data_IF_019860160395
#
_entry.id   IF_019860160395
#
_cell.length_a   1.000
_cell.length_b   1.000
_cell.length_c   1.000
_cell.angle_alpha   90.00
_cell.angle_beta   90.00
_cell.angle_gamma   90.00
#
_symmetry.space_group_name_H-M   'P 1'
#
loop_
_entity.id
_entity.type
_entity.pdbx_description
1 polymer ?
#
# COMPACT_ATOMS: atom_id res chain seq x y z
N UNK A 1 53.55 54.20 4.61
CA UNK A 1 53.87 53.85 3.22
C UNK A 1 53.39 53.09 2.76
N UNK A 2 52.58 53.67 1.72
CA UNK A 2 51.75 53.00 0.44
C UNK A 2 52.95 52.70 -0.43
N UNK A 3 53.35 51.02 -0.44
CA UNK A 3 53.92 50.64 -1.48
C UNK A 3 53.43 50.70 -3.22
N UNK A 4 53.37 51.69 -3.75
CA UNK A 4 52.86 52.76 -5.42
C UNK A 4 53.74 50.61 -6.18
N UNK A 5 52.44 49.63 -6.39
CA UNK A 5 53.02 48.47 -7.36
C UNK A 5 52.95 48.86 -8.88
N UNK A 6 53.73 48.68 -9.13
CA UNK A 6 54.23 49.18 -10.92
C UNK A 6 52.68 49.04 -11.44
N UNK A 7 52.44 49.78 -12.36
CA UNK A 7 51.43 49.00 -13.52
C UNK A 7 51.55 47.87 -14.20
N UNK A 8 53.15 47.56 -14.54
CA UNK A 8 53.20 46.30 -15.20
C UNK A 8 53.22 44.89 -14.50
N UNK A 9 53.80 45.30 -12.63
CA UNK A 9 52.87 44.27 -12.18
C UNK A 9 51.56 44.05 -11.65
N UNK A 10 50.66 45.29 -11.94
CA UNK A 10 49.38 44.67 -11.53
C UNK A 10 48.59 44.55 -12.84
N UNK A 11 49.33 44.51 -13.87
CA UNK A 11 48.53 44.06 -15.13
C UNK A 11 49.02 42.07 -15.30
N UNK A 12 50.49 41.91 -14.76
CA UNK A 12 50.41 40.44 -14.97
C UNK A 12 49.48 39.65 -13.78
N UNK A 13 49.44 40.52 -12.69
CA UNK A 13 49.04 39.58 -11.59
C UNK A 13 47.13 39.26 -12.25
N UNK A 14 47.02 40.57 -12.49
CA UNK A 14 45.48 40.63 -13.25
C UNK A 14 45.25 39.65 -14.40
N UNK A 15 46.24 39.30 -15.22
CA UNK A 15 46.59 38.30 -16.08
C UNK A 15 46.56 37.17 -15.57
N UNK A 16 47.03 36.41 -14.78
CA UNK A 16 47.40 35.16 -13.66
C UNK A 16 45.91 35.05 -13.28
N UNK A 17 45.35 35.65 -12.72
CA UNK A 17 43.96 35.64 -12.39
C UNK A 17 43.10 35.28 -13.37
N UNK A 18 43.03 36.12 -14.33
CA UNK A 18 41.76 36.07 -15.50
C UNK A 18 42.41 34.24 -15.90
N UNK A 19 43.12 34.18 -16.12
CA UNK A 19 43.55 32.93 -16.54
C UNK A 19 43.44 31.41 -15.35
N UNK A 20 43.77 31.98 -14.23
CA UNK A 20 43.01 30.75 -13.37
C UNK A 20 42.27 30.70 -12.82
N UNK A 21 41.42 31.41 -13.12
CA UNK A 21 39.36 31.54 -13.00
C UNK A 21 39.00 31.25 -14.09
N UNK A 22 39.75 31.66 -15.41
CA UNK A 22 38.91 30.54 -16.31
C UNK A 22 39.23 29.12 -16.20
N UNK A 23 40.58 28.58 -16.29
CA UNK A 23 40.73 27.25 -16.20
C UNK A 23 39.43 26.62 -15.21
N UNK A 24 39.73 27.24 -13.69
CA UNK A 24 38.63 26.96 -12.75
C UNK A 24 37.69 26.59 -13.42
N UNK A 25 37.07 27.79 -13.57
CA UNK A 25 35.91 28.09 -14.54
C UNK A 25 35.48 26.57 -15.62
N UNK A 26 35.95 26.53 -16.79
CA UNK A 26 36.26 25.51 -17.50
C UNK A 26 36.16 24.00 -16.82
N UNK A 27 36.81 23.84 -15.87
CA UNK A 27 36.78 22.42 -14.94
C UNK A 27 35.66 21.94 -14.31
N UNK A 28 35.27 23.54 -13.91
CA UNK A 28 33.70 23.04 -12.73
C UNK A 28 32.80 22.87 -14.00
N UNK A 29 32.82 23.51 -15.16
CA UNK A 29 32.23 23.69 -16.32
C UNK A 29 31.89 21.69 -17.13
N UNK A 30 33.14 21.87 -17.17
CA UNK A 30 33.29 20.57 -18.16
C UNK A 30 32.82 19.52 -17.07
N UNK A 31 32.43 19.14 -15.80
CA UNK A 31 32.73 18.25 -14.72
C UNK A 31 30.63 18.11 -14.58
N UNK A 32 30.67 18.95 -14.72
CA UNK A 32 29.25 19.56 -14.47
C UNK A 32 28.49 19.29 -15.77
N UNK A 33 28.65 19.53 -17.05
CA UNK A 33 28.25 19.19 -18.07
C UNK A 33 28.15 17.14 -18.29
N UNK A 34 29.64 16.82 -18.36
CA UNK A 34 29.96 15.34 -18.28
C UNK A 34 28.87 14.66 -17.64
N UNK A 35 28.68 15.28 -15.94
CA UNK A 35 27.40 14.41 -14.83
C UNK A 35 26.11 14.55 -15.78
N UNK A 36 25.59 15.74 -16.57
CA UNK A 36 24.40 16.11 -16.60
C UNK A 36 24.13 15.46 -17.97
N UNK A 37 25.54 15.32 -19.21
CA UNK A 37 25.13 14.55 -20.21
C UNK A 37 25.10 12.87 -20.08
N UNK A 38 25.81 12.22 -19.37
CA UNK A 38 25.56 11.00 -18.72
C UNK A 38 24.47 10.70 -18.04
N UNK A 39 23.75 11.55 -17.21
CA UNK A 39 22.26 11.31 -16.49
C UNK A 39 21.45 11.15 -17.70
N UNK A 40 21.50 12.08 -19.07
CA UNK A 40 20.20 12.25 -20.16
C UNK A 40 20.66 11.24 -20.88
N UNK A 41 21.69 10.51 -21.01
CA UNK A 41 22.24 9.07 -21.91
C UNK A 41 21.56 8.20 -21.26
N UNK A 42 21.52 8.11 -20.12
CA UNK A 42 21.12 6.88 -19.45
C UNK A 42 19.77 6.68 -19.71
N UNK A 43 18.63 8.19 -19.19
CA UNK A 43 17.53 8.55 -19.37
C UNK A 43 16.82 7.30 -20.44
N UNK A 44 17.40 8.80 -22.05
CA UNK A 44 17.50 8.35 -23.26
C UNK A 44 17.47 6.96 -23.72
N UNK A 45 18.18 6.29 -23.08
CA UNK A 45 18.02 4.75 -23.41
C UNK A 45 17.10 3.83 -22.68
N UNK A 46 16.48 4.17 -21.35
CA UNK A 46 15.37 3.41 -21.25
C UNK A 46 14.26 4.05 -21.57
N UNK A 47 14.04 5.10 -21.96
CA UNK A 47 13.07 5.61 -23.05
C UNK A 47 13.09 5.47 -24.17
N UNK A 48 13.95 5.06 -24.85
CA UNK A 48 14.20 4.19 -26.30
C UNK A 48 13.85 2.84 -26.79
N UNK A 49 13.95 2.42 -24.75
CA UNK A 49 13.80 0.52 -25.20
C UNK A 49 12.23 0.86 -25.01
N UNK A 50 11.49 1.73 -24.19
CA UNK A 50 10.35 1.51 -23.82
C UNK A 50 9.34 1.91 -24.63
N UNK A 51 10.04 2.90 -25.91
CA UNK A 51 9.36 3.45 -26.87
C UNK A 51 9.18 2.39 -28.07
N UNK A 52 10.50 1.76 -28.00
CA UNK A 52 10.40 0.39 -29.17
C UNK A 52 9.50 -0.31 -28.61
N UNK A 53 9.21 -0.74 -27.68
CA UNK A 53 8.38 -1.74 -27.18
C UNK A 53 6.66 -1.32 -27.39
N UNK A 54 6.41 0.00 -26.61
CA UNK A 54 5.34 0.71 -27.25
C UNK A 54 4.79 0.60 -28.89
N UNK A 55 6.12 1.21 -29.50
CA UNK A 55 5.63 1.12 -30.66
C UNK A 55 5.05 -0.43 -31.35
N UNK A 56 6.08 -1.21 -30.76
CA UNK A 56 5.31 -2.75 -31.52
C UNK A 56 4.20 -3.28 -31.10
N UNK A 57 3.75 -3.07 -30.04
CA UNK A 57 2.88 -3.46 -29.33
C UNK A 57 1.88 -2.99 -29.70
N UNK A 58 1.84 -1.44 -30.23
CA UNK A 58 0.44 -0.49 -30.69
C UNK A 58 0.37 -1.25 -32.16
N UNK A 59 1.28 -1.46 -32.75
CA UNK A 59 1.32 -1.61 -33.94
C UNK A 59 0.81 -3.05 -34.63
N UNK A 60 0.87 -3.72 -33.25
CA UNK A 60 0.15 -5.59 -33.48
C UNK A 60 -0.87 -5.59 -32.73
N UNK A 61 -1.42 -4.61 -31.91
CA UNK A 61 -2.55 -4.89 -31.11
C UNK A 61 -3.85 -5.35 -31.74
N UNK A 62 -4.82 -6.33 -31.06
CA UNK A 62 -6.03 -6.57 -31.47
C UNK A 62 -7.16 -6.10 -29.94
N UNK A 63 -6.66 -5.55 -29.18
CA UNK A 63 -7.31 -5.04 -28.39
C UNK A 63 -6.61 -3.70 -27.88
N UNK A 64 -8.09 -3.26 -27.15
CA UNK A 64 -7.50 -1.26 -26.09
C UNK A 64 -7.01 -1.87 -25.16
N UNK A 65 -5.83 -0.87 -25.36
CA UNK A 65 -4.91 -0.45 -24.10
C UNK A 65 -5.81 0.60 -23.16
N UNK A 66 -5.67 -0.18 -21.77
CA UNK A 66 -5.94 0.64 -20.82
C UNK A 66 -4.85 1.76 -19.84
N UNK A 67 -4.75 2.88 -20.53
CA UNK A 67 -3.51 3.55 -20.57
C UNK A 67 -3.00 3.87 -19.04
N UNK A 68 -4.01 4.22 -17.78
CA UNK A 68 -3.98 3.81 -16.62
C UNK A 68 -3.35 2.93 -16.22
N UNK A 69 -4.29 1.57 -16.16
CA UNK A 69 -3.11 0.62 -15.86
C UNK A 69 -2.12 0.06 -16.75
N UNK A 70 -2.00 0.27 -17.61
CA UNK A 70 -0.35 0.53 -18.04
C UNK A 70 0.75 1.26 -17.41
N UNK A 71 0.71 2.56 -17.32
CA UNK A 71 1.17 3.88 -16.69
C UNK A 71 1.60 3.14 -15.09
N UNK A 72 0.77 3.00 -14.58
CA UNK A 72 0.80 2.02 -12.87
C UNK A 72 1.48 0.89 -13.08
N UNK A 73 1.56 -0.14 -13.78
CA UNK A 73 2.36 -0.98 -14.32
C UNK A 73 3.86 -1.06 -14.21
N UNK A 74 4.15 0.12 -15.54
CA UNK A 74 5.38 0.87 -15.54
C UNK A 74 5.63 1.39 -14.32
N UNK A 75 5.57 2.24 -13.70
CA UNK A 75 5.54 2.66 -12.31
C UNK A 75 6.08 1.86 -11.32
N UNK A 76 5.25 0.29 -11.12
CA UNK A 76 5.51 -0.46 -10.26
C UNK A 76 6.85 -1.57 -10.61
N UNK A 77 6.70 -1.61 -12.28
CA UNK A 77 8.08 -2.47 -12.66
C UNK A 77 9.57 -1.24 -12.38
N UNK A 78 9.39 0.07 -12.77
CA UNK A 78 10.43 0.76 -12.39
C UNK A 78 10.52 0.60 -11.04
N UNK A 79 9.81 0.69 -9.95
CA UNK A 79 10.11 0.48 -8.49
C UNK A 79 10.73 -1.31 -8.23
N UNK A 80 10.28 -2.33 -9.04
CA UNK A 80 10.78 -3.52 -8.58
C UNK A 80 12.34 -3.35 -9.38
N UNK A 81 12.54 -3.12 -10.75
CA UNK A 81 13.64 -3.28 -11.15
C UNK A 81 14.90 -2.52 -9.86
N UNK A 82 15.07 -1.51 -9.37
CA UNK A 82 15.57 -0.84 -8.37
C UNK A 82 16.33 -1.89 -7.48
N UNK A 83 15.81 -2.27 -6.83
CA UNK A 83 16.20 -3.34 -6.04
C UNK A 83 16.29 -3.42 -4.70
N UNK A 84 15.54 -2.52 -4.20
CA UNK A 84 15.34 -1.86 -3.12
C UNK A 84 14.01 -2.80 -2.09
N UNK A 85 14.42 -3.90 -1.46
CA UNK A 85 13.08 -4.54 -0.53
C UNK A 85 12.30 -3.23 -0.19
N UNK A 86 12.21 -2.08 -0.04
CA UNK A 86 11.46 -1.00 1.04
C UNK A 86 10.74 -0.12 0.02
N UNK A 87 11.35 -0.28 -1.19
CA UNK A 87 11.01 0.83 -2.57
C UNK A 87 9.80 0.22 -2.99
N UNK A 88 8.35 0.64 -2.62
CA UNK A 88 7.06 -0.22 -3.45
C UNK A 88 6.58 1.45 -4.00
N UNK A 89 5.99 0.76 -5.14
CA UNK A 89 4.97 1.87 -5.82
C UNK A 89 3.76 1.17 -5.20
N UNK A 90 2.60 2.08 -4.96
CA UNK A 90 1.27 2.30 -4.83
C UNK A 90 0.31 3.14 -5.34
N UNK A 91 -0.57 2.54 -6.35
CA UNK A 91 -1.90 3.82 -7.05
C UNK A 91 -2.41 4.14 -5.82
N UNK A 92 -2.93 5.09 -6.13
CA UNK A 92 -3.71 6.03 -5.26
C UNK A 92 -4.89 5.11 -4.49
N UNK A 93 -5.35 4.17 -4.97
CA UNK A 93 -6.40 3.72 -4.34
C UNK A 93 -5.75 2.25 -3.11
N UNK A 94 -4.37 2.01 -3.87
CA UNK A 94 -4.37 1.00 -2.78
C UNK A 94 -2.93 1.87 -1.80
N UNK A 95 -2.81 3.22 -1.98
CA UNK A 95 -2.32 4.08 -1.24
C UNK A 95 -3.14 4.05 0.03
N UNK A 96 -4.63 4.67 -0.76
CA UNK A 96 -5.62 5.14 0.29
C UNK A 96 -5.84 4.07 1.22
N UNK A 97 -5.96 2.75 0.64
CA UNK A 97 -6.65 1.15 1.09
C UNK A 97 -5.37 1.37 2.16
N UNK A 98 -4.29 1.19 2.05
CA UNK A 98 -2.82 1.20 2.75
C UNK A 98 -2.89 1.66 4.16
N UNK A 99 -3.35 3.07 3.96
CA UNK A 99 -3.84 4.63 4.99
C UNK A 99 -5.22 3.92 5.80
N UNK A 100 -6.08 3.41 4.92
CA UNK A 100 -7.20 3.20 6.03
C UNK A 100 -6.66 2.02 7.21
N UNK A 101 -5.93 0.92 6.53
CA UNK A 101 -5.82 0.00 7.08
C UNK A 101 -4.58 -0.18 8.48
N UNK A 102 -3.89 1.30 8.09
CA UNK A 102 -2.85 1.71 9.21
C UNK A 102 -3.63 2.54 9.73
N UNK A 103 -4.54 2.98 9.59
CA UNK A 103 -6.04 3.55 11.04
C UNK A 103 -6.90 2.94 11.32
N UNK A 104 -6.78 1.68 11.00
CA UNK A 104 -7.63 0.26 11.91
C UNK A 104 -8.94 0.66 11.15
N UNK A 105 -9.08 1.06 10.06
CA UNK A 105 -10.23 0.81 9.26
C UNK A 105 -10.36 -0.13 8.16
N UNK A 106 -11.48 -1.13 8.13
CA UNK A 106 -11.82 -2.25 7.54
C UNK A 106 -12.68 -1.93 6.77
N UNK A 107 -13.15 -2.16 5.82
CA UNK A 107 -14.37 -2.56 4.56
C UNK A 107 -14.38 -3.60 4.50
N UNK A 108 -15.44 -4.60 4.95
CA UNK A 108 -16.75 -5.38 5.01
C UNK A 108 -17.55 -5.21 6.05
N UNK A 109 -17.64 -6.73 6.68
CA UNK A 109 -19.27 -7.10 7.41
C UNK A 109 -18.96 -6.71 8.83
N UNK A 110 -17.94 -7.03 9.33
CA UNK A 110 -17.40 -6.60 10.66
C UNK A 110 -17.09 -7.51 11.33
N UNK A 111 -16.66 -8.73 11.07
CA UNK A 111 -16.52 -10.12 11.88
C UNK A 111 -14.96 -10.39 11.69
N UNK A 112 -14.61 -10.96 12.13
CA UNK A 112 -12.86 -11.64 13.05
C UNK A 112 -13.76 -13.49 12.91
N UNK A 113 -13.24 -14.30 12.15
CA UNK A 113 -13.46 -15.93 12.06
C UNK A 113 -12.27 -16.70 11.76
N UNK A 114 -12.61 -17.82 12.36
CA UNK A 114 -11.80 -19.18 12.35
C UNK A 114 -11.88 -20.25 11.54
N UNK A 115 -11.68 -20.92 10.86
CA UNK A 115 -11.70 -21.91 10.67
C UNK A 115 -11.71 -23.03 11.95
N UNK A 116 -12.87 -23.11 12.33
CA UNK A 116 -13.62 -24.30 13.36
C UNK A 116 -13.20 -26.07 12.54
N UNK A 117 -11.89 -26.49 13.16
CA UNK A 117 -11.75 -27.83 13.25
C UNK A 117 -12.99 -28.83 13.37
N UNK A 118 -13.60 -28.65 14.00
CA UNK A 118 -14.61 -29.41 14.66
C UNK A 118 -15.74 -29.36 13.81
N UNK A 119 -16.13 -28.15 13.69
CA UNK A 119 -17.07 -28.35 12.28
C UNK A 119 -16.63 -28.03 11.12
N UNK A 120 -16.13 -27.69 10.89
CA UNK A 120 -15.27 -27.01 9.44
C UNK A 120 -15.79 -25.89 8.84
N UNK A 121 -16.89 -24.90 9.74
CA UNK A 121 -17.34 -23.93 9.70
C UNK A 121 -16.55 -22.64 9.70
N UNK A 122 -17.11 -21.47 9.47
CA UNK A 122 -16.26 -20.65 10.01
C UNK A 122 -17.02 -20.38 11.38
N UNK A 123 -16.36 -19.76 12.29
CA UNK A 123 -16.63 -19.99 13.75
C UNK A 123 -16.15 -17.75 14.23
N UNK A 124 -17.18 -17.42 14.26
CA UNK A 124 -17.03 -16.12 15.12
C UNK A 124 -16.54 -15.95 16.28
N UNK A 125 -15.77 -14.91 16.04
CA UNK A 125 -14.93 -15.34 17.54
C UNK A 125 -14.43 -14.03 17.53
N UNK A 126 -15.19 -12.76 17.10
CA UNK A 126 -15.56 -11.25 17.33
C UNK A 126 -16.25 -10.32 16.34
N UNK A 127 -17.61 -9.48 17.16
CA UNK A 127 -18.14 -8.75 16.02
C UNK A 127 -17.12 -7.24 16.65
N UNK A 128 -17.40 -6.65 15.38
CA UNK A 128 -16.54 -4.78 15.40
C UNK A 128 -18.07 -4.46 15.94
N UNK A 129 -17.58 -3.39 16.81
CA UNK A 129 -18.86 -2.69 17.20
C UNK A 129 -19.32 -1.97 15.90
N UNK A 130 -20.28 -1.05 15.40
CA UNK A 130 -20.82 -0.41 14.57
C UNK A 130 -20.37 -1.32 13.04
N UNK A 131 -20.33 -2.09 13.03
CA UNK A 131 -20.45 -2.86 11.67
C UNK A 131 -21.83 -3.91 10.96
N UNK A 132 -21.93 -3.74 10.17
CA UNK A 132 -22.92 -4.33 9.38
C UNK A 132 -23.55 -5.73 9.96
N UNK A 133 -22.23 -6.52 10.96
CA UNK A 133 -22.63 -7.34 11.58
C UNK A 133 -23.28 -7.30 12.59
N UNK A 134 -22.59 -6.31 13.61
CA UNK A 134 -23.29 -5.91 14.79
C UNK A 134 -24.51 -5.16 14.58
N UNK A 135 -24.68 -4.43 13.69
CA UNK A 135 -26.25 -4.64 13.60
C UNK A 135 -27.43 -4.91 13.14
N UNK A 136 -26.77 -6.11 12.19
CA UNK A 136 -27.60 -7.74 12.19
C UNK A 136 -27.77 -8.28 13.59
N UNK A 137 -27.11 -8.43 14.41
CA UNK A 137 -27.11 -9.40 15.53
C UNK A 137 -26.29 -10.15 15.49
N UNK A 138 -25.19 -10.28 14.75
CA UNK A 138 -24.17 -11.42 14.95
C UNK A 138 -23.80 -11.61 16.24
N UNK A 139 -23.58 -12.77 16.39
CA UNK A 139 -22.70 -13.25 17.93
C UNK A 139 -21.42 -13.91 17.92
N UNK A 140 -20.88 -13.50 18.83
CA UNK A 140 -19.30 -14.61 19.16
C UNK A 140 -19.78 -15.54 19.38
N UNK A 141 -19.19 -16.50 19.11
CA UNK A 141 -19.12 -17.56 19.33
C UNK A 141 -20.13 -18.62 17.96
N UNK A 142 -21.26 -17.72 17.06
CA UNK A 142 -22.01 -18.38 16.16
C UNK A 142 -21.31 -18.93 14.76
N UNK A 143 -21.71 -19.14 14.00
CA UNK A 143 -21.37 -19.90 12.89
C UNK A 143 -21.38 -19.32 11.38
N UNK A 144 -20.50 -18.62 10.66
CA UNK A 144 -21.05 -18.64 9.12
C UNK A 144 -20.69 -19.89 8.58
N UNK A 145 -22.11 -21.03 7.69
CA UNK A 145 -21.90 -21.49 7.20
C UNK A 145 -21.80 -21.56 5.93
N UNK A 146 -22.25 -20.09 5.10
CA UNK A 146 -21.87 -20.30 3.67
C UNK A 146 -21.65 -18.78 3.54
N UNK A 147 -21.21 -18.54 2.55
CA UNK A 147 -20.87 -17.24 1.64
C UNK A 147 -21.63 -17.21 0.22
N UNK A 148 -22.61 -16.19 -0.09
CA UNK A 148 -23.16 -16.46 -1.06
C UNK A 148 -23.79 -18.22 -1.18
N UNK A 149 -23.29 -18.55 -2.11
CA UNK A 149 -23.90 -20.19 -2.82
C UNK A 149 -22.73 -21.26 -1.77
N UNK A 150 -21.68 -20.37 -1.61
CA UNK A 150 -20.64 -21.18 -1.21
C UNK A 150 -20.03 -21.92 0.16
N UNK A 151 -20.15 -22.95 0.61
CA UNK A 151 -20.14 -23.37 1.72
C UNK A 151 -19.09 -23.03 2.53
N UNK A 152 -18.55 -21.99 3.66
CA UNK A 152 -17.53 -21.94 4.45
C UNK A 152 -16.68 -23.34 4.41
N UNK A 153 -16.99 -24.61 5.01
CA UNK A 153 -16.07 -25.82 4.98
C UNK A 153 -15.19 -25.61 3.64
N UNK A 154 -15.61 -25.69 2.24
CA UNK A 154 -14.65 -25.56 1.39
C UNK A 154 -13.79 -24.97 1.02
N UNK A 155 -13.95 -23.19 1.24
CA UNK A 155 -12.89 -23.02 1.64
C UNK A 155 -11.64 -22.72 2.37
N UNK A 156 -11.76 -23.72 3.19
CA UNK A 156 -11.03 -23.96 4.04
C UNK A 156 -9.67 -23.40 4.68
N UNK A 157 -9.56 -22.19 4.75
CA UNK A 157 -8.30 -21.10 5.36
C UNK A 157 -9.24 -19.80 5.69
N UNK A 158 -8.85 -19.56 7.06
CA UNK A 158 -9.14 -18.52 7.56
C UNK A 158 -9.12 -16.97 6.76
N UNK A 159 -7.83 -17.47 6.00
CA UNK A 159 -7.48 -16.09 5.44
C UNK A 159 -8.43 -16.17 4.30
N UNK A 160 -8.46 -16.83 3.46
CA UNK A 160 -9.64 -17.21 2.73
C UNK A 160 -11.04 -16.80 2.91
N UNK A 161 -11.54 -16.98 4.32
CA UNK A 161 -12.51 -16.75 4.73
C UNK A 161 -12.81 -15.45 5.00
N UNK A 162 -11.51 -14.77 5.44
CA UNK A 162 -11.34 -13.52 5.95
C UNK A 162 -11.47 -12.36 4.71
N UNK A 163 -11.11 -12.72 3.49
CA UNK A 163 -10.64 -12.38 2.16
C UNK A 163 -12.47 -12.09 1.43
N UNK A 164 -13.15 -12.84 1.87
CA UNK A 164 -13.94 -13.17 1.38
C UNK A 164 -15.71 -12.24 2.00
N UNK A 165 -15.22 -12.04 3.63
CA UNK A 165 -15.89 -11.50 4.59
C UNK A 165 -15.81 -9.70 4.56
N UNK A 166 -14.57 -9.49 3.78
CA UNK A 166 -14.16 -8.10 3.40
C UNK A 166 -14.63 -7.90 1.66
N UNK A 167 -14.60 -6.29 1.18
CA UNK A 167 -15.37 -6.43 0.15
C UNK A 167 -15.49 -4.87 -0.17
N UNK A 168 -15.82 -4.23 -1.31
CA UNK A 168 -15.85 -2.40 -1.36
C UNK A 168 -16.87 -2.13 -0.60
N UNK A 169 -17.03 -0.95 -0.24
CA UNK A 169 -17.93 -0.13 0.54
C UNK A 169 -19.39 -0.26 -0.44
N UNK A 170 -20.57 -0.43 -0.09
CA UNK A 170 -21.61 -0.20 -0.77
C UNK A 170 -21.93 -1.66 -1.02
N UNK A 171 -21.01 -2.59 -1.20
CA UNK A 171 -21.18 -3.74 -2.13
C UNK A 171 -22.09 -4.91 -1.20
N UNK A 172 -22.30 -5.43 -1.49
CA UNK A 172 -23.61 -6.66 -0.80
C UNK A 172 -22.81 -8.22 -0.11
N UNK A 173 -22.76 -8.95 0.43
CA UNK A 173 -22.63 -9.95 0.62
C UNK A 173 -23.69 -10.82 1.31
N UNK A 174 -24.09 -11.98 0.87
CA UNK A 174 -25.31 -13.06 1.30
C UNK A 174 -24.47 -14.05 2.52
N UNK A 175 -24.84 -14.01 3.60
CA UNK A 175 -24.64 -15.04 4.85
C UNK A 175 -25.46 -16.16 4.81
N UNK A 176 -25.10 -17.33 5.02
CA UNK A 176 -26.22 -17.57 6.32
C UNK A 176 -25.08 -18.39 7.37
N UNK A 177 -25.80 -17.80 8.74
CA UNK A 177 -25.44 -17.47 9.64
C UNK A 177 -26.15 -18.62 10.97
N UNK A 178 -25.36 -19.30 11.66
CA UNK A 178 -26.04 -20.34 12.53
C UNK A 178 -26.12 -19.55 13.90
N UNK A 179 -26.66 -19.27 14.81
CA UNK A 179 -26.75 -18.51 16.00
C UNK A 179 -25.80 -19.50 16.91
N UNK A 180 -25.74 -18.59 18.00
CA UNK A 180 -25.04 -19.76 19.06
C UNK A 180 -26.11 -20.65 19.79
N UNK A 181 -27.22 -20.51 19.61
CA UNK A 181 -28.40 -21.24 19.99
C UNK A 181 -29.04 -22.38 18.69
N UNK A 182 -27.88 -22.82 17.81
CA UNK A 182 -28.78 -23.46 16.07
C UNK A 182 -29.50 -22.96 15.31
N UNK A 183 -29.53 -21.96 15.35
CA UNK A 183 -30.95 -21.39 14.67
C UNK A 183 -30.09 -20.48 12.94
N UNK A 184 -30.74 -21.37 12.56
CA UNK A 184 -29.87 -20.67 11.16
C UNK A 184 -30.82 -19.48 10.21
N UNK A 185 -29.50 -18.31 10.08
CA UNK A 185 -30.47 -17.50 9.40
C UNK A 185 -29.72 -17.06 8.17
N UNK A 186 -30.69 -16.59 7.33
CA UNK A 186 -29.95 -15.82 6.07
C UNK A 186 -29.98 -14.67 6.02
N UNK A 187 -28.64 -13.87 5.86
CA UNK A 187 -28.77 -12.68 6.16
C UNK A 187 -27.95 -11.41 4.91
N UNK A 188 -28.45 -10.87 4.37
CA UNK A 188 -27.46 -9.83 2.97
C UNK A 188 -27.40 -8.71 4.03
N UNK A 189 -25.90 -8.77 4.23
CA UNK A 189 -25.20 -7.32 4.60
C UNK A 189 -24.25 -6.51 3.34
N UNK A 190 -24.59 -5.11 3.65
CA UNK A 190 -23.67 -4.35 2.69
C UNK A 190 -22.77 -3.93 3.41
N UNK A 191 -21.22 -4.31 2.70
CA UNK A 191 -20.33 -3.81 3.10
C UNK A 191 -19.58 -2.43 3.54
N UNK A 192 -19.34 -1.62 4.70
CA UNK A 192 -19.42 -0.28 5.24
C UNK A 192 -17.67 -0.57 6.43
N UNK A 193 -17.35 1.04 6.48
CA UNK A 193 -16.15 0.81 7.01
C UNK A 193 -16.62 0.69 8.31
N UNK A 194 -15.97 -0.11 9.39
CA UNK A 194 -15.36 0.15 10.80
C UNK A 194 -14.22 0.11 11.74
N UNK A 195 -14.43 0.37 12.55
CA UNK A 195 -12.94 0.44 13.25
C UNK A 195 -12.73 -0.61 13.99
N UNK A 196 -11.38 -1.06 13.82
CA UNK A 196 -10.65 -2.80 14.49
C UNK A 196 -9.76 -1.71 15.96
N UNK A 197 -9.60 -1.98 16.45
CA UNK A 197 -9.84 -1.41 17.96
C UNK A 197 -8.29 -2.09 17.93
N UNK A 198 -6.93 -1.47 17.93
CA UNK A 198 -5.67 -2.17 17.97
C UNK A 198 -5.55 -2.05 19.48
N UNK A 199 -6.18 -1.75 20.38
CA UNK A 199 -5.73 -2.08 22.25
C UNK A 199 -6.92 -2.24 22.49
N UNK A 200 -7.13 -3.71 23.35
CA UNK A 200 -8.30 -4.04 23.90
C UNK A 200 -7.76 -4.49 25.46
N UNK A 201 -8.83 -3.69 26.28
CA UNK A 201 -8.67 -3.85 27.76
C UNK A 201 -9.91 -4.79 28.22
N UNK A 202 -9.21 -5.71 29.22
CA UNK A 202 -10.11 -6.63 29.87
C UNK A 202 -10.26 -6.27 31.61
N UNK A 203 -10.87 -6.85 32.45
CA UNK A 203 -10.37 -7.00 33.94
C UNK A 203 -10.83 -8.57 33.80
N UNK A 204 -9.49 -9.02 34.64
CA UNK A 204 -9.45 -10.67 34.84
C UNK A 204 -10.65 -10.40 36.37
N UNK A 205 -11.44 -11.22 36.29
CA UNK A 205 -12.64 -11.76 37.71
C UNK A 205 -12.21 -11.67 39.41
N UNK A 206 -11.11 -11.02 39.35
CA UNK A 206 -10.69 -11.04 41.09
C UNK A 206 -10.68 -9.51 41.40
N UNK A 207 -10.44 -8.75 40.72
CA UNK A 207 -10.73 -7.18 41.36
C UNK A 207 -9.34 -6.50 40.87
N UNK A 208 -8.21 -6.92 40.64
CA UNK A 208 -7.20 -6.14 40.92
C UNK A 208 -6.24 -6.23 39.18
N UNK A 209 -6.39 -7.26 38.89
CA UNK A 209 -5.58 -7.20 37.28
C UNK A 209 -6.28 -7.10 36.10
N UNK A 210 -5.30 -5.56 35.52
CA UNK A 210 -6.67 -5.67 33.90
C UNK A 210 -5.19 -6.02 33.52
N UNK A 211 -6.04 -6.43 32.23
CA UNK A 211 -5.11 -7.00 30.93
C UNK A 211 -5.34 -6.13 29.81
N UNK A 212 -4.30 -5.87 29.15
CA UNK A 212 -3.73 -5.01 28.15
C UNK A 212 -3.51 -6.01 26.91
N UNK A 213 -4.47 -5.84 25.90
CA UNK A 213 -4.02 -6.64 24.55
C UNK A 213 -3.59 -5.40 23.52
N UNK A 214 -2.30 -5.23 22.93
CA UNK A 214 -2.09 -4.52 21.66
C UNK A 214 -1.77 -4.91 20.67
N UNK A 215 -2.35 -5.36 19.96
CA UNK A 215 -2.39 -6.17 18.19
C UNK A 215 -1.46 -5.45 17.15
N UNK A 216 -0.89 -4.65 17.34
CA UNK A 216 -0.42 -4.03 16.52
C UNK A 216 -0.19 -2.35 16.72
N UNK A 217 1.56 -2.20 16.82
CA UNK A 217 1.65 -0.68 16.94
C UNK A 217 0.55 0.60 16.06
N UNK A 218 0.00 1.11 17.07
CA UNK A 218 -0.39 2.28 16.13
C UNK A 218 0.43 3.35 16.02
N UNK A 219 0.65 3.56 14.58
CA UNK A 219 1.14 4.81 14.40
C UNK A 219 0.55 6.56 14.47
N UNK A 220 0.76 6.68 15.31
CA UNK A 220 0.50 8.03 15.50
C UNK A 220 0.99 9.45 14.36
#
# INVERSE_FOLDING_TARGET
MSKKISLGVAATIAIIAMAVTFSLTMVVSMKMFNTTVSSVKNMERQYNKLSEIDRFVRAGEFFTIDEDTLNDKLAAGYMSGINDRYAVYYTAKEYSEKQAIEKGILTGIGVAVVNDASSGYARIIRVYNNSPASEAGLQVGGFITAIGEESTKNIGSTARLTSRLLGEEGTTTAITYLTPDRQEQQLSLVHSNYKTPTISTSQLTAGTCGYLRIDRKSVV
#
